data_IF_647977625461
#
_entry.id   IF_647977625461
#
_cell.length_a   1.000
_cell.length_b   1.000
_cell.length_c   1.000
_cell.angle_alpha   90.00
_cell.angle_beta   90.00
_cell.angle_gamma   90.00
#
_symmetry.space_group_name_H-M   'P 1'
#
loop_
_entity.id
_entity.type
_entity.pdbx_description
1 polymer ?
#
# COMPACT_ATOMS: atom_id res chain seq x y z
N UNK A 1 -28.47 -8.28 -22.84
CA UNK A 1 -28.84 -8.86 -22.08
C UNK A 1 -27.74 -9.63 -21.40
N UNK A 2 -27.25 -9.59 -20.06
CA UNK A 2 -26.43 -10.39 -19.50
C UNK A 2 -25.31 -9.61 -18.85
N UNK A 3 -25.44 -8.86 -17.75
CA UNK A 3 -24.19 -8.30 -17.10
C UNK A 3 -23.95 -9.51 -16.21
N UNK A 4 -22.65 -9.75 -16.32
CA UNK A 4 -22.15 -10.63 -14.84
C UNK A 4 -21.45 -9.85 -14.16
N UNK A 5 -22.41 -9.46 -13.01
CA UNK A 5 -21.60 -9.06 -11.74
C UNK A 5 -20.91 -9.56 -10.79
N UNK A 6 -20.05 -9.19 -10.82
CA UNK A 6 -19.06 -10.08 -9.66
C UNK A 6 -19.28 -9.60 -8.62
N UNK A 7 -19.39 -9.89 -7.88
CA UNK A 7 -20.18 -10.01 -5.79
C UNK A 7 -18.93 -9.57 -5.43
N UNK A 8 -18.66 -8.64 -5.24
CA UNK A 8 -17.50 -7.72 -4.20
C UNK A 8 -17.99 -8.33 -3.10
N UNK A 9 -18.05 -9.57 -2.29
CA UNK A 9 -17.88 -9.93 -0.97
C UNK A 9 -18.45 -8.89 0.23
N UNK A 10 -19.11 -9.38 1.20
CA UNK A 10 -20.07 -8.66 2.03
C UNK A 10 -18.97 -8.31 2.84
N UNK A 11 -18.43 -6.74 2.73
CA UNK A 11 -17.64 -6.01 3.83
C UNK A 11 -18.71 -5.53 4.92
N UNK A 12 -18.21 -5.61 6.01
CA UNK A 12 -19.03 -5.41 7.32
C UNK A 12 -19.96 -4.67 7.33
N UNK A 13 -21.62 -4.87 8.21
CA UNK A 13 -22.00 -3.93 8.16
C UNK A 13 -21.92 -2.28 8.31
N UNK A 14 -22.54 -1.21 7.74
CA UNK A 14 -22.53 0.04 8.22
C UNK A 14 -22.57 0.21 9.19
N UNK A 15 -21.93 0.62 10.00
CA UNK A 15 -21.74 1.57 11.78
C UNK A 15 -22.90 2.90 11.35
N UNK A 16 -24.45 2.23 11.42
CA UNK A 16 -24.97 3.05 11.46
C UNK A 16 -25.30 2.78 12.95
N UNK A 17 -24.77 3.65 14.31
CA UNK A 17 -25.95 4.45 15.26
C UNK A 17 -24.91 4.95 16.17
N UNK A 18 -25.04 6.55 15.25
CA UNK A 18 -24.01 7.81 16.15
C UNK A 18 -24.35 7.74 17.68
N UNK A 19 -23.14 8.40 18.36
CA UNK A 19 -23.57 9.68 18.61
C UNK A 19 -22.28 11.17 18.42
N UNK A 20 -22.23 12.01 17.85
CA UNK A 20 -21.53 13.32 17.94
C UNK A 20 -19.89 13.01 18.77
N UNK A 21 -18.84 12.93 17.76
CA UNK A 21 -17.95 12.64 18.62
C UNK A 21 -17.60 12.06 19.80
N UNK A 22 -16.74 10.68 19.58
CA UNK A 22 -15.88 10.24 20.30
C UNK A 22 -14.39 10.57 20.14
N UNK A 23 -14.13 11.53 20.88
CA UNK A 23 -12.78 12.27 21.02
C UNK A 23 -11.84 11.97 20.92
N UNK A 24 -12.07 10.72 19.65
CA UNK A 24 -10.88 10.37 19.16
C UNK A 24 -10.68 9.46 17.75
N UNK A 25 -11.89 9.29 17.06
CA UNK A 25 -12.08 8.89 15.69
C UNK A 25 -11.81 9.22 14.85
N UNK A 26 -11.18 8.72 13.77
CA UNK A 26 -11.10 9.56 12.48
C UNK A 26 -11.94 9.86 11.75
N UNK A 27 -11.97 10.88 10.94
CA UNK A 27 -13.47 11.42 9.92
C UNK A 27 -13.00 10.20 8.52
N UNK A 28 -14.09 10.36 8.30
CA UNK A 28 -14.30 8.73 7.30
C UNK A 28 -13.36 9.50 5.91
N UNK A 29 -13.41 10.39 5.88
CA UNK A 29 -12.35 10.93 4.87
C UNK A 29 -10.82 10.95 5.03
N UNK A 30 -10.38 11.12 6.59
CA UNK A 30 -8.90 10.75 6.64
C UNK A 30 -8.50 9.25 7.01
N UNK A 31 -10.01 8.17 7.21
CA UNK A 31 -9.53 7.11 6.95
C UNK A 31 -9.23 6.63 5.99
N UNK A 32 -10.38 6.98 4.80
CA UNK A 32 -10.06 6.39 3.28
C UNK A 32 -8.85 6.89 3.05
N UNK A 33 -8.08 8.12 3.24
CA UNK A 33 -6.72 8.59 2.21
C UNK A 33 -5.87 8.05 3.24
N UNK A 34 -5.99 7.81 4.55
CA UNK A 34 -4.64 6.38 4.92
C UNK A 34 -4.71 5.24 4.41
N UNK A 35 -5.95 4.66 4.14
CA UNK A 35 -5.92 3.61 3.31
C UNK A 35 -5.32 3.66 2.10
N UNK A 36 -5.96 4.55 1.53
CA UNK A 36 -5.18 5.08 0.14
C UNK A 36 -3.67 5.01 0.20
N UNK A 37 -2.89 5.74 0.91
CA UNK A 37 -1.69 5.54 1.42
C UNK A 37 -1.11 4.39 2.00
N UNK A 38 -1.63 3.72 2.68
CA UNK A 38 -0.83 2.32 2.90
C UNK A 38 -0.82 1.50 1.32
N UNK A 39 -1.49 1.59 0.51
CA UNK A 39 -1.64 1.59 -1.07
C UNK A 39 -0.76 1.80 -1.67
N UNK A 40 -0.45 3.03 -1.57
CA UNK A 40 0.77 3.89 -2.57
C UNK A 40 2.26 3.38 -1.52
N UNK A 41 2.24 2.86 -0.37
CA UNK A 41 3.70 2.70 0.63
C UNK A 41 3.95 1.03 0.03
N UNK A 42 2.71 0.24 -0.60
CA UNK A 42 3.19 -0.79 -0.78
C UNK A 42 3.23 -0.94 -2.42
N UNK A 43 2.90 -0.24 -2.90
CA UNK A 43 3.13 0.00 -4.53
C UNK A 43 4.74 0.16 -4.64
N UNK A 44 4.99 1.33 -3.85
CA UNK A 44 6.69 1.80 -3.41
C UNK A 44 7.70 1.00 -3.18
N UNK A 45 6.97 0.47 -2.54
CA UNK A 45 7.83 -1.03 -1.14
C UNK A 45 8.37 -2.09 -2.81
N UNK A 46 6.73 -2.30 -3.49
CA UNK A 46 7.17 -3.92 -4.94
C UNK A 46 7.96 -2.76 -6.02
N UNK A 47 7.99 -1.59 -6.21
CA UNK A 47 8.41 -1.33 -6.77
C UNK A 47 10.07 -1.05 -6.71
N UNK A 48 10.07 -0.78 -5.42
CA UNK A 48 12.25 -0.75 -5.15
C UNK A 48 12.71 -1.94 -5.09
N UNK A 49 11.83 -2.75 -4.50
CA UNK A 49 12.18 -4.09 -4.31
C UNK A 49 12.54 -4.77 -5.29
N UNK A 50 11.50 -4.08 -6.58
CA UNK A 50 11.98 -4.97 -8.38
C UNK A 50 13.32 -4.30 -8.98
N UNK A 51 13.59 -3.02 -8.38
CA UNK A 51 14.76 -2.29 -8.80
C UNK A 51 15.83 -3.17 -8.12
N UNK A 52 15.62 -3.25 -7.29
CA UNK A 52 17.15 -3.82 -5.94
C UNK A 52 16.96 -5.47 -6.92
N UNK A 53 16.03 -5.98 -7.11
CA UNK A 53 16.15 -7.26 -7.85
C UNK A 53 17.09 -6.76 -9.15
N UNK A 54 16.41 -5.83 -10.14
CA UNK A 54 17.11 -5.80 -11.59
C UNK A 54 18.37 -5.47 -10.87
N UNK A 55 18.94 -4.26 -10.15
CA UNK A 55 20.68 -4.18 -10.20
C UNK A 55 22.03 -5.26 -9.60
N UNK A 56 20.93 -5.93 -8.44
CA UNK A 56 22.01 -7.19 -8.40
C UNK A 56 21.69 -8.82 -9.21
N UNK A 57 21.38 -8.66 -10.22
CA UNK A 57 21.71 -9.33 -11.40
C UNK A 57 23.11 -9.33 -12.16
N UNK A 58 23.68 -10.94 -12.55
CA UNK A 58 24.92 -11.05 -12.39
C UNK A 58 25.18 -9.98 -13.49
N UNK A 59 24.29 -9.87 -14.85
CA UNK A 59 24.81 -9.26 -16.35
C UNK A 59 24.51 -7.53 -15.85
N UNK A 60 24.11 -7.08 -14.73
CA UNK A 60 23.89 -5.40 -14.35
C UNK A 60 24.99 -5.42 -12.89
N UNK A 61 25.44 -6.24 -12.48
CA UNK A 61 26.74 -6.02 -11.17
C UNK A 61 26.46 -5.08 -10.61
N UNK A 62 25.25 -4.11 -10.48
CA UNK A 62 25.42 -2.78 -9.61
C UNK A 62 24.93 -2.80 -8.10
N UNK A 63 25.14 -3.72 -7.69
CA UNK A 63 25.19 -4.18 -5.74
C UNK A 63 25.09 -2.66 -5.03
N UNK A 64 25.74 -1.46 -5.18
CA UNK A 64 25.32 -0.15 -4.48
C UNK A 64 24.54 0.26 -4.44
N UNK A 65 23.22 -0.11 -5.92
CA UNK A 65 22.13 0.25 -6.68
C UNK A 65 21.14 -0.53 -6.14
N UNK A 66 21.72 -2.04 -5.43
CA UNK A 66 20.82 -2.88 -4.99
C UNK A 66 20.36 -3.09 -3.74
N UNK A 67 21.80 -2.73 -3.03
CA UNK A 67 21.53 -2.00 -1.41
C UNK A 67 20.58 -1.37 -1.24
N UNK A 68 20.92 0.10 -1.95
CA UNK A 68 20.41 1.39 -2.14
C UNK A 68 18.59 0.92 -2.05
N UNK A 69 18.23 0.55 -3.56
CA UNK A 69 16.90 0.40 -3.12
C UNK A 69 16.09 -1.17 -2.40
N UNK A 70 16.79 -1.60 -1.64
CA UNK A 70 16.74 -2.99 -0.89
C UNK A 70 16.42 -1.99 0.43
N UNK A 71 17.21 -1.38 1.22
CA UNK A 71 16.73 -0.50 2.14
C UNK A 71 15.82 0.45 2.18
N UNK A 72 16.01 1.46 0.72
CA UNK A 72 14.75 2.14 0.50
C UNK A 72 12.97 1.36 0.02
N UNK A 73 13.04 0.36 -0.23
CA UNK A 73 11.99 -0.53 0.15
C UNK A 73 11.57 -0.99 1.42
N UNK A 74 12.80 -1.41 2.62
CA UNK A 74 12.31 -1.83 3.47
C UNK A 74 12.04 -0.58 4.47
N UNK A 75 12.35 1.05 4.07
CA UNK A 75 11.71 1.76 4.85
C UNK A 75 10.07 2.16 4.57
N UNK A 76 9.18 1.92 3.01
CA UNK A 76 8.18 2.19 2.34
C UNK A 76 7.55 1.02 3.44
N UNK A 77 7.86 -0.54 3.62
CA UNK A 77 7.22 -1.12 4.17
C UNK A 77 6.71 -0.99 5.43
N UNK A 78 7.66 0.16 6.35
CA UNK A 78 7.88 0.22 7.56
C UNK A 78 6.87 1.42 7.34
N UNK A 79 6.85 2.31 6.78
CA UNK A 79 5.65 3.58 6.81
C UNK A 79 4.30 3.36 6.75
N UNK A 80 4.15 2.04 5.85
CA UNK A 80 3.27 0.93 5.40
C UNK A 80 2.69 0.48 6.91
N UNK A 81 3.53 0.07 7.64
CA UNK A 81 3.06 -0.30 9.23
C UNK A 81 2.84 0.76 10.28
N UNK A 82 3.28 1.62 10.38
CA UNK A 82 2.81 2.50 10.51
C UNK A 82 1.35 3.29 10.49
N UNK A 83 1.25 3.20 9.37
CA UNK A 83 -0.19 4.08 9.17
C UNK A 83 -1.37 3.29 9.40
N UNK A 84 -1.18 1.35 9.50
CA UNK A 84 -1.60 0.73 9.67
C UNK A 84 -2.07 0.50 11.44
N UNK A 85 -1.07 0.78 12.33
CA UNK A 85 -1.20 1.02 13.76
C UNK A 85 -1.74 2.21 14.18
N UNK A 86 -1.72 3.56 13.18
CA UNK A 86 -2.38 4.51 13.71
C UNK A 86 -3.78 4.19 13.17
N UNK A 87 -4.39 3.79 11.85
CA UNK A 87 -5.76 3.85 11.89
C UNK A 87 -6.14 2.53 13.25
N UNK A 88 -5.78 1.96 13.36
CA UNK A 88 -5.77 1.18 14.54
C UNK A 88 -5.99 1.55 16.05
N UNK A 89 -4.83 2.35 16.10
CA UNK A 89 -5.19 3.24 17.05
C UNK A 89 -6.18 4.07 17.32
N UNK A 90 -6.87 4.79 16.20
CA UNK A 90 -7.54 5.59 16.17
C UNK A 90 -8.99 4.77 15.85
N UNK A 91 -9.33 3.80 15.97
CA UNK A 91 -10.73 2.72 16.14
C UNK A 91 -10.99 2.81 14.87
N UNK A 92 -10.48 3.14 13.34
CA UNK A 92 -10.59 2.96 11.98
C UNK A 92 -10.40 1.28 11.37
N UNK A 93 -10.71 1.23 10.15
CA UNK A 93 -10.36 -0.20 9.59
C UNK A 93 -9.58 -0.11 8.72
N UNK A 94 -8.61 -1.14 8.76
CA UNK A 94 -7.44 -0.74 7.70
C UNK A 94 -7.87 -2.06 6.60
N UNK A 95 -7.88 -1.57 4.79
CA UNK A 95 -8.72 -2.47 3.75
C UNK A 95 -7.17 -2.36 3.18
N UNK A 96 -6.86 -3.73 3.32
CA UNK A 96 -5.87 -3.79 2.09
C UNK A 96 -6.13 -3.97 0.90
N UNK A 97 -5.81 -3.64 -0.45
CA UNK A 97 -6.51 -3.32 -1.70
C UNK A 97 -5.21 -4.13 -2.46
N UNK A 98 -5.68 -4.58 -3.49
CA UNK A 98 -4.92 -4.80 -4.50
C UNK A 98 -3.80 -3.90 -4.81
N UNK A 99 -1.99 -4.63 -4.88
CA UNK A 99 -1.43 -3.89 -5.61
C UNK A 99 -0.96 -3.64 -6.54
N UNK A 100 -1.32 -2.88 -7.06
CA UNK A 100 -0.96 -2.84 -8.47
C UNK A 100 0.44 -1.94 -9.17
N UNK A 101 1.60 -3.15 -8.78
CA UNK A 101 2.88 -2.77 -9.23
C UNK A 101 2.63 -2.96 -10.64
N UNK A 102 2.47 -1.65 -10.92
CA UNK A 102 2.55 -1.17 -12.63
C UNK A 102 4.01 -1.56 -13.40
N UNK A 103 3.91 -2.19 -14.71
CA UNK A 103 4.55 -2.66 -15.23
C UNK A 103 5.26 -1.64 -15.55
N UNK A 104 6.45 -0.56 -15.06
CA UNK A 104 7.26 0.38 -15.40
C UNK A 104 8.19 -1.38 -16.35
N UNK A 105 8.31 -1.32 -17.67
CA UNK A 105 9.02 -1.80 -18.21
C UNK A 105 10.55 -1.21 -18.15
N UNK A 106 11.15 -1.18 -17.17
CA UNK A 106 12.23 -0.51 -17.20
C UNK A 106 13.35 -0.93 -18.16
N UNK A 107 12.66 -0.74 -19.45
CA UNK A 107 13.73 -0.55 -21.04
C UNK A 107 14.94 0.90 -20.30
N UNK A 108 15.64 0.26 -19.51
CA UNK A 108 16.91 1.40 -19.05
C UNK A 108 17.76 0.83 -20.00
N UNK A 109 17.96 1.03 -21.36
CA UNK A 109 19.02 0.98 -22.40
C UNK A 109 19.86 1.82 -21.46
N UNK A 110 20.89 1.20 -20.32
CA UNK A 110 21.65 1.93 -19.88
C UNK A 110 23.18 1.07 -20.76
#
# INVERSE_FOLDING_TARGET
>A
MGAKNVAVANVCPARDSQPGNAPFMLASELEMQLNDQITLEYEAFYLYEKMAAYFSRADKSLFGFAAYFRQAAEEEKEHAREFIEFINQRFGTVILKNINASIFTLSICL
#
